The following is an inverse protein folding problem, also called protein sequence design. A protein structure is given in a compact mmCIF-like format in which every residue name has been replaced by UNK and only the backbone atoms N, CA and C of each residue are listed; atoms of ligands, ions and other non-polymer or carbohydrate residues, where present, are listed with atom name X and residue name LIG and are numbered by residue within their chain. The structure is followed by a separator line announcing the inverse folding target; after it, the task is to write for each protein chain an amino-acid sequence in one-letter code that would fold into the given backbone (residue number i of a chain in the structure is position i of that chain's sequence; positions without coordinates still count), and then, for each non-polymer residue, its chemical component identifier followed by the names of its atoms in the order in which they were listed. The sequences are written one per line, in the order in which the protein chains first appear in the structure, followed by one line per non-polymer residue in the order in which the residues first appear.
data_IF_281989884339
#
_entry.id   IF_281989884339
#
_cell.length_a   1.000
_cell.length_b   1.000
_cell.length_c   1.000
_cell.angle_alpha   90.00
_cell.angle_beta   90.00
_cell.angle_gamma   90.00
#
_symmetry.space_group_name_H-M   'P 1'
#
loop_
_entity.id
_entity.type
_entity.pdbx_description
1 polymer ?
#
# COMPACT_ATOMS: atom_id res chain seq x y z
N UNK A 1 -11.50 -2.08 -7.48
CA UNK A 1 -10.30 -3.15 -7.70
C UNK A 1 -9.92 -3.00 -6.24
N UNK A 2 -8.65 -3.75 -6.22
CA UNK A 2 -7.89 -3.87 -4.90
C UNK A 2 -6.58 -3.19 -5.02
N UNK A 3 -6.71 -2.19 -4.31
CA UNK A 3 -5.31 -1.49 -4.28
C UNK A 3 -4.30 -1.60 -3.10
N UNK A 4 -3.37 -1.65 -3.41
CA UNK A 4 -2.64 -2.36 -2.04
C UNK A 4 -1.21 -1.18 -1.78
N UNK A 5 -1.33 -0.42 -0.80
CA UNK A 5 0.21 0.37 -0.43
C UNK A 5 0.89 -0.46 0.61
N UNK A 6 1.75 0.05 -0.01
CA UNK A 6 2.87 -0.69 0.63
C UNK A 6 3.99 0.47 1.61
N UNK A 7 4.37 -0.46 2.59
CA UNK A 7 5.56 0.17 3.42
C UNK A 7 6.93 0.29 2.59
N UNK A 8 7.31 2.13 2.26
CA UNK A 8 8.76 1.75 2.00
C UNK A 8 9.66 1.58 2.45
N UNK A 9 10.66 0.71 1.63
CA UNK A 9 11.50 -0.49 2.05
C UNK A 9 13.06 0.24 1.70
N UNK A 10 12.89 1.42 0.95
CA UNK A 10 14.14 1.92 0.30
C UNK A 10 14.48 2.70 1.70
N UNK A 11 16.58 2.99 1.88
CA UNK A 11 16.78 3.82 2.61
C UNK A 11 16.68 4.91 2.95
N UNK A 12 16.06 5.56 4.08
CA UNK A 12 15.63 7.50 4.79
C UNK A 12 14.31 7.81 3.71
N UNK A 13 13.76 6.75 3.42
CA UNK A 13 12.27 6.89 2.74
C UNK A 13 10.94 6.83 3.82
N UNK A 14 10.76 8.15 4.22
CA UNK A 14 9.20 7.94 5.22
C UNK A 14 7.97 8.25 4.84
N UNK A 15 7.44 8.30 3.82
CA UNK A 15 6.28 9.04 2.98
C UNK A 15 6.22 7.43 2.58
N UNK A 16 4.57 8.07 1.88
CA UNK A 16 3.77 6.53 2.00
C UNK A 16 2.88 6.95 0.44
N UNK A 17 2.59 6.00 -0.61
CA UNK A 17 1.93 6.61 -1.46
C UNK A 17 0.52 6.75 -1.25
N UNK A 18 -0.43 6.47 0.34
CA UNK A 18 -1.63 7.35 0.61
C UNK A 18 -1.59 7.65 1.70
N UNK A 19 -2.50 8.31 1.97
CA UNK A 19 -2.80 9.38 3.02
C UNK A 19 -4.42 8.51 3.74
N UNK A 20 -4.48 8.18 4.70
CA UNK A 20 -6.37 8.11 5.38
C UNK A 20 -7.21 8.55 4.30
N UNK A 21 -7.21 10.07 4.19
CA UNK A 21 -8.33 10.44 3.60
C UNK A 21 -8.25 10.19 2.01
N UNK A 22 -6.99 9.54 1.17
CA UNK A 22 -7.12 9.01 -0.15
C UNK A 22 -7.87 7.51 0.10
N UNK A 23 -7.42 6.75 1.00
CA UNK A 23 -7.93 5.57 1.79
C UNK A 23 -9.27 5.50 1.52
N UNK A 24 -10.32 6.34 2.37
CA UNK A 24 -11.54 6.66 2.30
C UNK A 24 -11.98 7.02 1.14
N UNK A 25 -11.59 7.85 0.03
CA UNK A 25 -11.69 8.37 -0.65
C UNK A 25 -12.38 7.15 -1.85
N UNK A 26 -11.37 6.09 -2.12
CA UNK A 26 -11.38 4.58 -2.93
C UNK A 26 -11.94 4.20 -2.16
N UNK A 27 -12.16 3.76 -0.91
CA UNK A 27 -13.36 2.88 -0.36
C UNK A 27 -15.03 3.28 -0.85
N UNK A 28 -15.12 4.65 -0.77
CA UNK A 28 -16.20 5.32 -1.08
C UNK A 28 -16.72 4.79 -2.72
N UNK A 29 -15.47 5.10 -3.09
CA UNK A 29 -15.89 4.54 -4.87
C UNK A 29 -15.84 3.53 -5.10
N UNK A 30 -16.18 2.40 -3.87
CA UNK A 30 -16.25 0.86 -4.21
C UNK A 30 -15.13 0.04 -4.34
N UNK A 31 -13.65 0.75 -4.09
CA UNK A 31 -12.34 -0.48 -3.93
C UNK A 31 -12.22 -0.74 -2.61
N UNK A 32 -11.27 -1.79 -3.14
CA UNK A 32 -10.98 -2.54 -1.51
C UNK A 32 -9.41 -1.70 -1.60
N UNK A 33 -8.84 -1.30 -0.47
CA UNK A 33 -8.14 -0.81 0.19
C UNK A 33 -7.31 -1.99 1.05
N UNK A 34 -5.99 -2.04 1.02
CA UNK A 34 -5.09 -3.05 1.35
C UNK A 34 -3.66 -2.03 2.01
N UNK A 35 -3.30 -2.32 3.04
CA UNK A 35 -2.14 -0.95 3.61
C UNK A 35 -1.41 -2.34 4.36
N UNK A 36 -0.24 -1.99 4.24
CA UNK A 36 0.53 -3.24 4.68
C UNK A 36 1.18 -2.48 6.34
N UNK A 37 1.20 -3.61 7.12
CA UNK A 37 1.41 -2.71 8.70
C UNK A 37 2.51 -2.28 8.86
N UNK A 38 2.16 -0.73 9.35
CA UNK A 38 3.56 -0.05 9.61
C UNK A 38 3.64 0.69 8.35
N UNK A 39 3.13 0.94 7.42
CA UNK A 39 2.93 1.57 5.92
C UNK A 39 3.33 2.90 6.20
N UNK A 40 2.49 3.80 6.78
CA UNK A 40 2.19 4.76 7.06
C UNK A 40 2.85 5.41 8.30
N UNK A 41 3.87 4.53 9.13
CA UNK A 41 4.15 5.32 10.51
C UNK A 41 5.15 6.42 10.68
N UNK A 42 5.77 6.27 9.71
CA UNK A 42 7.12 7.27 9.20
C UNK A 42 6.47 8.35 8.72
N UNK A 43 5.05 8.44 8.24
CA UNK A 43 3.92 10.26 8.02
C UNK A 43 3.35 10.12 8.59
N UNK A 44 3.34 9.35 10.30
CA UNK A 44 2.78 10.32 11.13
C UNK A 44 0.82 9.36 11.46
N UNK A 45 1.07 8.48 10.32
CA UNK A 45 -0.44 7.41 10.27
C UNK A 45 0.30 5.98 10.48
N UNK A 46 -0.63 6.00 11.98
CA UNK A 46 -0.62 4.09 12.50
C UNK A 46 -1.79 3.41 11.53
N UNK A 47 -1.85 2.27 12.08
CA UNK A 47 -2.16 1.54 11.08
C UNK A 47 -3.83 1.73 11.78
N UNK A 48 -4.27 2.42 12.67
CA UNK A 48 -5.57 2.77 13.43
C UNK A 48 -5.89 3.53 12.41
N UNK A 49 -5.65 4.45 12.30
CA UNK A 49 -6.29 5.65 11.71
C UNK A 49 -6.57 4.62 9.68
N UNK A 50 -6.14 4.15 9.15
CA UNK A 50 -6.06 3.50 7.77
C UNK A 50 -7.03 2.68 7.76
N UNK A 51 -7.33 2.11 9.59
CA UNK A 51 -8.61 1.20 9.64
C UNK A 51 -10.09 1.87 9.32
N UNK A 52 -9.80 3.05 10.64
CA UNK A 52 -10.81 3.58 10.59
C UNK A 52 -11.34 4.76 8.96
N UNK A 53 -10.79 4.59 8.36
CA UNK A 53 -10.92 5.35 6.71
C UNK A 53 -10.91 3.79 6.02
N UNK A 54 -11.35 3.00 6.40
CA UNK A 54 -11.89 1.42 5.15
C UNK A 54 -11.14 1.01 4.89
N UNK A 55 -9.38 1.04 5.10
CA UNK A 55 -8.50 0.18 4.88
C UNK A 55 -8.15 -1.05 5.47
N UNK A 56 -7.87 -2.23 4.80
CA UNK A 56 -7.64 -3.67 5.58
C UNK A 56 -6.03 -3.32 5.68
N UNK A 57 -5.55 -3.61 7.00
CA UNK A 57 -4.09 -3.74 7.03
C UNK A 57 -3.45 -5.41 7.11
N UNK A 58 -2.70 -5.40 6.00
CA UNK A 58 -2.08 -6.74 5.84
C UNK A 58 -0.78 -6.93 6.48
N UNK A 59 -0.04 -8.04 7.06
CA UNK A 59 1.00 -8.22 7.48
C UNK A 59 2.36 -7.93 6.76
N UNK A 60 2.14 -8.25 5.23
CA UNK A 60 3.31 -8.66 4.41
C UNK A 60 3.60 -7.75 2.99
N UNK A 61 4.11 -7.52 2.56
CA UNK A 61 4.27 -6.80 1.25
C UNK A 61 4.03 -8.24 0.40
N UNK A 62 4.54 -9.23 0.21
CA UNK A 62 3.83 -10.56 0.12
C UNK A 62 2.64 -10.73 -0.82
N UNK A 63 2.11 -10.43 0.77
CA UNK A 63 0.47 -10.49 0.57
C UNK A 63 -0.60 -9.82 -0.06
N UNK A 64 -0.01 -8.45 -0.15
CA UNK A 64 -0.58 -7.53 -0.86
C UNK A 64 0.21 -7.55 -2.42
N UNK A 65 1.17 -7.56 -2.64
CA UNK A 65 1.42 -8.34 -4.06
C UNK A 65 0.56 -9.33 -4.94
N UNK A 66 0.64 -10.20 -4.20
CA UNK A 66 -0.60 -11.33 -4.52
C UNK A 66 -2.08 -11.26 -4.85
N UNK A 67 -2.54 -10.25 -3.88
CA UNK A 67 -3.87 -9.80 -3.79
C UNK A 67 -4.42 -8.30 -4.63
N UNK A 68 -3.80 -7.57 -4.94
CA UNK A 68 -3.68 -5.98 -5.64
C UNK A 68 -4.23 -6.54 -6.77
N UNK A 69 -4.31 -5.68 -7.60
CA UNK A 69 -4.86 -5.05 -8.98
C UNK A 69 -3.56 -4.30 -9.27
N UNK A 70 -3.49 -3.40 -8.44
CA UNK A 70 -2.74 -2.03 -8.32
C UNK A 70 -2.06 -1.80 -6.90
N UNK A 71 -0.23 -1.86 -7.43
CA UNK A 71 0.80 -1.76 -6.03
C UNK A 71 0.83 -0.46 -6.09
N UNK A 72 1.10 0.22 -4.96
CA UNK A 72 1.66 1.74 -5.25
C UNK A 72 2.58 1.99 -4.16
N UNK A 73 3.66 2.90 -4.40
CA UNK A 73 4.86 3.15 -3.95
C UNK A 73 4.55 4.44 -3.87
N UNK A 74 6.00 5.19 -3.28
CA UNK A 74 6.59 6.44 -3.14
C UNK A 74 7.78 6.05 -4.28
N UNK A 75 8.39 5.00 -4.28
CA UNK A 75 9.84 4.90 -4.91
C UNK A 75 9.74 3.58 -6.17
N UNK A 76 10.82 3.42 -6.60
CA UNK A 76 10.77 2.25 -7.66
C UNK A 76 10.92 1.33 -6.91
N UNK A 77 10.61 0.07 -7.50
CA UNK A 77 10.48 -1.34 -6.90
C UNK A 77 12.13 -1.72 -6.61
N UNK A 78 12.29 -2.55 -5.18
CA UNK A 78 13.80 -3.10 -5.34
C UNK A 78 13.83 -4.20 -5.65
N UNK A 79 15.38 -4.58 -5.86
CA UNK A 79 15.69 -6.16 -5.83
C UNK A 79 13.99 -6.82 -4.90
N UNK A 80 14.33 -7.35 -4.14
CA UNK A 80 14.01 -7.88 -3.30
C UNK A 80 12.20 -8.12 -3.37
N UNK A 81 11.60 -7.19 -4.55
CA UNK A 81 10.39 -6.86 -4.24
C UNK A 81 10.24 -7.87 -6.33
N UNK A 82 11.02 -7.53 -6.70
CA UNK A 82 11.12 -8.30 -8.53
C UNK A 82 10.17 -9.16 -8.24
N UNK A 83 10.43 -10.33 -7.91
CA UNK A 83 9.55 -11.60 -7.90
C UNK A 83 8.14 -11.87 -7.26
N UNK A 84 8.00 -10.31 -6.47
CA UNK A 84 6.59 -10.24 -6.12
C UNK A 84 5.81 -10.04 -7.30
N UNK A 85 6.31 -9.08 -8.22
CA UNK A 85 5.55 -8.62 -8.73
C UNK A 85 4.90 -9.42 -10.02
N UNK A 86 3.45 -9.16 -10.59
CA UNK A 86 2.74 -10.25 -11.32
C UNK A 86 2.30 -9.69 -12.72
N UNK A 87 2.72 -10.21 -13.68
CA UNK A 87 1.57 -9.75 -14.94
C UNK A 87 0.36 -9.44 -14.96
N UNK A 88 -0.13 -8.34 -15.65
CA UNK A 88 -1.05 -7.68 -15.35
C UNK A 88 -1.11 -6.97 -14.07
N UNK A 89 -0.41 -6.93 -13.09
CA UNK A 89 -0.81 -5.75 -12.14
C UNK A 89 -0.29 -4.02 -12.67
N UNK A 90 -0.94 -3.25 -12.37
CA UNK A 90 -0.43 -1.51 -12.24
C UNK A 90 0.32 -1.85 -11.00
N UNK A 91 1.71 -1.11 -11.34
CA UNK A 91 2.68 -0.67 -10.71
C UNK A 91 2.40 1.46 -10.98
N UNK A 92 1.95 1.62 -9.78
CA UNK A 92 2.05 3.35 -9.86
C UNK A 92 2.73 3.49 -8.54
N UNK A 93 4.26 4.79 -8.82
CA UNK A 93 4.89 5.13 -7.52
C UNK A 93 4.83 6.63 -8.35
#
# INVERSE_FOLDING_TARGET
MIVGILKEIKAEENRVSMTPGGVELLTEHGHTVLVEKNAGLGSGFDNGRYKEHGAKIVNSAKDIYRRADMVMHVKEPLPSEYKLIRKDQIIFT
#
